data_IF_165796159791
#
_entry.id   IF_165796159791
#
_cell.length_a   1.000
_cell.length_b   1.000
_cell.length_c   1.000
_cell.angle_alpha   90.00
_cell.angle_beta   90.00
_cell.angle_gamma   90.00
#
_symmetry.space_group_name_H-M   'P 1'
#
loop_
_entity.id
_entity.type
_entity.pdbx_description
1 polymer ?
#
# COMPACT_ATOMS: atom_id res chain seq x y z
N UNK A 1 39.51 34.77 1.35
CA UNK A 1 38.94 35.15 0.03
C UNK A 1 39.81 34.12 -1.16
N UNK A 2 40.72 33.95 -1.27
CA UNK A 2 41.36 33.31 -2.03
C UNK A 2 40.77 31.86 -2.07
N UNK A 3 40.79 31.09 -0.97
CA UNK A 3 40.32 29.56 -1.00
C UNK A 3 38.80 29.39 -1.64
N UNK A 4 38.06 30.33 -1.65
CA UNK A 4 37.17 30.30 -2.14
C UNK A 4 36.83 30.02 -3.87
N UNK A 5 37.53 31.27 -4.11
CA UNK A 5 38.02 31.24 -5.46
C UNK A 5 38.78 30.26 -6.19
N UNK A 6 39.51 29.49 -5.38
CA UNK A 6 40.36 28.39 -6.06
C UNK A 6 38.97 26.87 -5.92
N UNK A 7 38.14 27.03 -4.94
CA UNK A 7 37.08 25.40 -4.93
C UNK A 7 36.03 26.08 -6.29
N UNK A 8 35.54 27.07 -6.36
CA UNK A 8 34.78 27.48 -7.51
C UNK A 8 35.38 27.09 -8.80
N UNK A 9 36.63 28.01 -8.93
CA UNK A 9 37.27 27.31 -10.69
C UNK A 9 37.24 25.50 -10.75
N UNK A 10 37.64 25.40 -9.43
CA UNK A 10 37.92 23.85 -9.70
C UNK A 10 37.02 23.08 -10.05
N UNK A 11 35.92 23.43 -9.30
CA UNK A 11 34.31 22.97 -9.01
C UNK A 11 33.48 23.58 -10.95
N UNK A 12 34.28 24.71 -11.41
CA UNK A 12 33.34 25.20 -12.02
C UNK A 12 34.25 24.53 -13.79
N UNK A 13 36.06 23.78 -13.33
CA UNK A 13 36.72 23.10 -14.32
C UNK A 13 36.66 21.71 -14.20
N UNK A 14 35.83 21.73 -13.19
CA UNK A 14 35.73 20.37 -13.12
C UNK A 14 33.86 19.74 -13.81
N UNK A 15 33.10 20.84 -13.31
CA UNK A 15 31.91 20.51 -14.49
C UNK A 15 31.81 20.80 -16.36
N UNK A 16 32.86 21.98 -16.23
CA UNK A 16 32.98 21.95 -17.56
C UNK A 16 34.03 21.43 -18.31
N UNK A 17 34.85 20.83 -17.89
CA UNK A 17 35.67 19.49 -18.45
C UNK A 17 35.09 18.25 -17.97
N UNK A 18 33.94 18.24 -17.36
CA UNK A 18 33.14 16.92 -17.60
C UNK A 18 32.68 16.30 -19.31
N UNK A 19 33.54 16.31 -20.18
CA UNK A 19 33.86 15.84 -21.16
C UNK A 19 33.83 14.41 -21.46
N UNK A 20 32.80 13.95 -22.84
CA UNK A 20 32.54 12.49 -23.21
C UNK A 20 33.29 11.25 -22.64
N UNK A 21 34.68 11.45 -22.29
CA UNK A 21 35.51 10.92 -21.94
C UNK A 21 35.56 9.70 -20.97
N UNK A 22 35.03 10.74 -19.28
CA UNK A 22 35.01 10.33 -18.31
C UNK A 22 33.77 9.40 -18.41
N UNK A 23 32.36 9.59 -18.83
CA UNK A 23 31.36 8.41 -19.02
C UNK A 23 31.64 7.42 -19.91
N UNK A 24 33.05 7.13 -20.75
CA UNK A 24 32.69 5.85 -21.58
C UNK A 24 33.86 4.97 -20.59
N UNK A 25 34.95 5.68 -19.47
CA UNK A 25 35.77 5.12 -18.38
C UNK A 25 34.63 4.74 -17.24
N UNK A 26 33.98 4.97 -17.22
CA UNK A 26 32.89 4.94 -16.15
C UNK A 26 32.27 3.33 -16.67
N UNK A 27 31.97 3.34 -17.78
CA UNK A 27 31.77 1.68 -18.26
C UNK A 27 32.76 1.24 -18.65
N UNK A 28 34.20 1.47 -19.09
CA UNK A 28 35.24 0.86 -18.96
C UNK A 28 35.70 0.00 -17.77
N UNK A 29 35.46 0.97 -16.40
CA UNK A 29 35.54 0.48 -15.64
C UNK A 29 34.57 -1.22 -14.38
N UNK A 30 33.51 -1.03 -14.94
CA UNK A 30 32.59 -1.57 -15.32
C UNK A 30 32.63 -2.72 -15.73
N UNK A 31 33.76 -3.06 -16.79
CA UNK A 31 34.13 -4.17 -17.59
C UNK A 31 33.67 -4.29 -18.91
N UNK A 32 33.20 -3.13 -19.60
CA UNK A 32 33.43 -2.65 -21.10
C UNK A 32 34.47 -2.53 -21.86
N UNK A 33 35.04 -3.76 -22.66
CA UNK A 33 36.27 -3.76 -23.56
C UNK A 33 36.41 -2.47 -24.49
N UNK A 34 35.11 -1.88 -25.18
CA UNK A 34 35.31 -1.17 -25.84
C UNK A 34 33.95 -0.50 -26.23
N UNK A 35 33.81 0.54 -24.71
CA UNK A 35 32.08 1.24 -24.57
C UNK A 35 31.83 2.50 -25.73
N UNK A 36 30.65 2.51 -26.27
CA UNK A 36 30.40 3.00 -27.21
C UNK A 36 29.56 3.65 -26.56
N UNK A 37 28.81 4.82 -27.48
CA UNK A 37 27.81 5.73 -27.31
C UNK A 37 26.04 5.29 -26.90
N UNK A 38 26.47 3.80 -27.66
CA UNK A 38 25.18 3.48 -27.96
C UNK A 38 25.06 2.65 -26.80
N UNK A 39 26.03 2.03 -26.14
CA UNK A 39 26.08 0.89 -25.33
C UNK A 39 26.01 1.65 -23.86
N UNK A 40 26.16 3.37 -23.60
CA UNK A 40 25.70 4.06 -22.30
C UNK A 40 24.56 4.38 -22.72
N UNK A 41 23.62 4.36 -23.90
CA UNK A 41 22.27 4.40 -24.42
C UNK A 41 21.28 3.35 -23.87
N UNK A 42 22.19 2.06 -23.99
CA UNK A 42 21.65 0.57 -23.34
C UNK A 42 20.94 0.92 -22.17
N UNK A 43 22.23 1.01 -21.38
CA UNK A 43 22.31 1.12 -20.43
C UNK A 43 21.04 1.79 -19.37
N UNK A 44 21.39 3.27 -19.65
CA UNK A 44 20.51 4.10 -19.21
C UNK A 44 18.68 3.85 -19.52
N UNK A 45 18.23 3.02 -20.83
CA UNK A 45 17.38 2.55 -20.98
C UNK A 45 16.97 1.59 -20.04
N UNK A 46 17.78 0.54 -20.06
CA UNK A 46 17.82 -0.59 -19.12
C UNK A 46 17.46 -0.32 -17.26
N UNK A 47 17.97 1.14 -17.26
CA UNK A 47 18.04 1.57 -15.63
C UNK A 47 16.41 2.17 -15.89
N UNK A 48 16.21 2.82 -16.77
CA UNK A 48 14.70 3.56 -16.88
C UNK A 48 13.59 2.34 -17.13
N UNK A 49 13.69 1.25 -17.95
CA UNK A 49 12.68 0.14 -17.86
C UNK A 49 13.17 -0.70 -16.42
N UNK A 50 14.13 -0.70 -15.83
CA UNK A 50 14.15 -1.66 -14.41
C UNK A 50 13.61 -0.55 -13.47
N UNK A 51 14.02 0.47 -12.87
CA UNK A 51 13.41 1.59 -12.55
C UNK A 51 11.22 1.26 -12.44
N UNK A 52 11.07 1.54 -13.47
CA UNK A 52 9.82 1.78 -13.77
C UNK A 52 8.84 0.70 -13.88
N UNK A 53 9.95 -0.82 -14.19
CA UNK A 53 8.86 -2.21 -13.45
C UNK A 53 9.30 -2.16 -12.04
N UNK A 54 9.95 -1.94 -11.02
CA UNK A 54 10.42 -1.92 -9.76
C UNK A 54 9.42 -1.10 -9.25
N UNK A 55 8.86 0.08 -9.80
CA UNK A 55 8.01 1.08 -9.27
C UNK A 55 5.95 0.45 -9.66
N UNK A 56 6.22 -0.04 -10.93
CA UNK A 56 5.09 -0.88 -11.68
C UNK A 56 4.90 -2.12 -10.41
N UNK A 57 6.10 -2.76 -9.75
CA UNK A 57 6.46 -3.92 -9.42
C UNK A 57 5.65 -3.46 -7.94
N UNK A 58 5.96 -2.61 -7.40
CA UNK A 58 5.95 -1.94 -6.06
C UNK A 58 4.65 -1.45 -6.13
N UNK A 59 3.96 -0.88 -6.68
CA UNK A 59 2.44 -0.61 -7.15
C UNK A 59 1.48 -1.59 -7.26
N UNK A 60 2.23 -2.40 -7.90
CA UNK A 60 0.84 -3.48 -8.35
C UNK A 60 1.15 -4.45 -6.38
N UNK A 61 2.17 -4.97 -5.97
CA UNK A 61 2.36 -5.45 -4.60
C UNK A 61 1.63 -4.64 -3.39
N UNK A 62 1.93 -3.41 -3.09
CA UNK A 62 1.15 -2.59 -2.66
C UNK A 62 -0.89 -2.68 -2.92
N UNK A 63 -1.12 -2.61 -4.35
CA UNK A 63 -2.55 -3.00 -4.32
C UNK A 63 -3.05 -4.63 -4.51
N UNK A 64 -2.21 -5.56 -4.30
CA UNK A 64 -2.03 -6.96 -4.29
C UNK A 64 -2.16 -6.99 -2.99
N UNK A 65 -1.33 -5.99 -1.28
CA UNK A 65 -2.39 -5.93 -0.34
C UNK A 65 -3.81 -5.98 -0.63
N UNK A 66 -4.38 -6.38 -1.02
CA UNK A 66 -5.99 -6.72 -1.07
C UNK A 66 -6.35 -6.47 0.66
N UNK A 67 -6.98 -5.38 0.29
CA UNK A 67 -7.01 -4.73 2.48
C UNK A 67 -7.95 -6.48 2.70
N UNK A 68 -7.33 -7.24 3.93
CA UNK A 68 -7.91 -8.31 4.21
C UNK A 68 -8.63 -7.85 5.34
N UNK A 69 -9.04 -6.63 5.63
CA UNK A 69 -10.27 -5.84 6.33
C UNK A 69 -11.68 -5.62 5.01
N UNK A 70 -11.14 -5.14 4.21
CA UNK A 70 -12.55 -5.16 2.82
C UNK A 70 -12.47 -6.58 2.75
N UNK A 71 -12.41 -7.70 2.44
CA UNK A 71 -12.46 -9.49 2.45
C UNK A 71 -13.26 -9.62 3.34
N UNK A 72 -12.93 -9.38 4.87
CA UNK A 72 -14.00 -9.49 6.08
C UNK A 72 -14.98 -9.28 6.07
N UNK A 73 -14.93 -7.90 5.66
CA UNK A 73 -15.85 -7.04 5.57
C UNK A 73 -17.16 -7.42 4.59
N UNK A 74 -16.64 -7.59 2.97
CA UNK A 74 -17.37 -8.51 2.52
C UNK A 74 -18.15 -10.03 2.96
N UNK A 75 -17.63 -10.70 3.60
CA UNK A 75 -17.74 -11.82 4.25
C UNK A 75 -19.02 -11.64 5.34
N UNK A 76 -18.68 -11.14 6.04
CA UNK A 76 -19.70 -10.21 6.86
C UNK A 76 -21.03 -10.06 6.33
N UNK A 77 -21.05 -8.93 5.65
CA UNK A 77 -21.85 -8.39 4.59
C UNK A 77 -22.98 -9.67 3.76
N UNK A 78 -22.54 -10.31 3.19
CA UNK A 78 -22.74 -12.13 2.25
C UNK A 78 -23.16 -12.46 3.48
N UNK A 79 -23.42 -12.85 4.77
CA UNK A 79 -23.96 -13.33 6.03
C UNK A 79 -24.80 -12.79 5.86
N UNK A 80 -24.62 -11.12 6.36
CA UNK A 80 -26.21 -10.18 6.65
C UNK A 80 -27.23 -10.48 5.87
N UNK A 81 -26.40 -10.56 4.50
CA UNK A 81 -27.13 -10.50 3.19
C UNK A 81 -28.26 -11.68 3.18
N UNK A 82 -27.83 -12.80 3.56
CA UNK A 82 -28.47 -13.86 3.47
C UNK A 82 -29.24 -13.81 4.75
N UNK A 83 -29.17 -13.10 5.71
CA UNK A 83 -29.78 -13.03 6.79
C UNK A 83 -31.17 -11.94 6.56
N UNK A 84 -31.26 -11.80 5.14
CA UNK A 84 -32.38 -11.10 5.01
C UNK A 84 -31.92 -9.50 5.38
N UNK A 85 -30.75 -8.83 5.34
CA UNK A 85 -30.72 -7.30 5.84
C UNK A 85 -30.08 -7.10 4.29
N UNK A 86 -30.68 -6.31 3.30
CA UNK A 86 -30.70 -5.83 1.99
C UNK A 86 -29.73 -4.43 2.13
N UNK A 87 -28.79 -4.14 2.17
CA UNK A 87 -27.99 -3.72 1.97
C UNK A 87 -26.84 -3.32 0.45
N UNK A 88 -26.70 -1.82 0.16
CA UNK A 88 -26.11 -1.67 -0.76
C UNK A 88 -24.63 -2.41 -0.66
N UNK A 89 -23.72 -2.38 -1.45
CA UNK A 89 -22.12 -2.86 -1.31
C UNK A 89 -21.47 -2.01 -0.46
N UNK A 90 -21.59 -0.68 -0.79
CA UNK A 90 -20.78 0.16 -0.45
C UNK A 90 -21.05 1.10 0.98
N UNK A 91 -22.28 0.14 1.64
CA UNK A 91 -22.52 0.38 2.92
C UNK A 91 -21.60 0.31 4.11
N UNK A 92 -21.45 1.36 4.98
CA UNK A 92 -20.11 1.45 5.90
C UNK A 92 -20.54 0.55 7.38
N UNK A 93 -19.68 0.09 8.01
CA UNK A 93 -20.23 -1.05 9.30
C UNK A 93 -21.00 -0.19 10.11
N UNK A 94 -21.03 1.08 10.13
CA UNK A 94 -21.34 1.69 11.15
C UNK A 94 -22.79 2.00 10.71
N UNK A 95 -23.50 1.67 9.41
CA UNK A 95 -24.52 2.16 9.18
C UNK A 95 -25.34 0.87 9.06
N UNK A 96 -24.72 -0.17 8.97
CA UNK A 96 -25.09 -1.87 9.02
C UNK A 96 -25.23 -1.95 10.56
N UNK A 97 -24.44 -1.42 11.36
CA UNK A 97 -24.65 -1.52 12.63
C UNK A 97 -25.97 -1.11 13.25
N UNK A 98 -26.37 -0.01 12.83
CA UNK A 98 -27.35 1.33 13.12
C UNK A 98 -28.83 0.51 11.97
N UNK A 99 -28.83 -0.40 11.40
CA UNK A 99 -29.90 -0.95 10.55
C UNK A 99 -30.50 -2.60 11.50
N UNK A 100 -28.60 -2.73 11.92
CA UNK A 100 -29.08 -4.81 12.96
C UNK A 100 -30.00 -3.69 14.23
N UNK A 101 -29.49 -2.70 15.14
CA UNK A 101 -30.00 -2.05 16.07
C UNK A 101 -31.67 -1.69 15.87
N UNK A 102 -31.70 -1.17 14.79
CA UNK A 102 -33.07 -0.40 14.43
C UNK A 102 -34.52 -1.69 13.99
N UNK A 103 -33.86 -2.54 13.97
CA UNK A 103 -34.28 -4.61 13.68
C UNK A 103 -34.39 -4.93 14.62
N UNK A 104 -33.62 -4.89 16.08
CA UNK A 104 -34.35 -5.35 17.55
C UNK A 104 -33.89 -6.49 17.38
N UNK A 105 -33.73 -7.45 16.43
CA UNK A 105 -33.45 -9.04 16.24
C UNK A 105 -32.66 -9.42 16.07
N UNK A 106 -31.20 -8.22 16.07
CA UNK A 106 -30.01 -8.56 15.60
C UNK A 106 -29.14 -9.16 17.20
N UNK A 107 -27.92 -9.80 17.54
CA UNK A 107 -27.05 -9.67 18.96
C UNK A 107 -26.36 -8.35 18.69
N UNK A 108 -26.25 -8.31 19.89
CA UNK A 108 -25.61 -6.75 20.06
C UNK A 108 -24.10 -6.47 19.69
N UNK A 109 -23.24 -7.88 19.96
CA UNK A 109 -21.73 -8.44 19.72
C UNK A 109 -21.46 -8.31 18.57
N UNK A 110 -22.60 -8.16 17.66
CA UNK A 110 -22.58 -8.37 16.51
C UNK A 110 -22.27 -6.55 15.77
N UNK A 111 -23.40 -5.74 15.93
CA UNK A 111 -23.13 -4.41 15.53
C UNK A 111 -22.00 -3.82 16.72
N UNK A 112 -21.82 -3.81 17.94
CA UNK A 112 -20.56 -4.09 18.68
C UNK A 112 -18.78 -4.33 17.49
N UNK A 113 -19.07 -5.87 17.06
CA UNK A 113 -17.96 -6.03 16.26
C UNK A 113 -17.52 -5.15 14.99
N UNK A 114 -19.05 -4.56 14.87
CA UNK A 114 -18.71 -3.77 13.06
C UNK A 114 -18.33 -2.27 13.77
N UNK A 115 -18.55 -1.61 14.55
CA UNK A 115 -18.07 -0.82 15.14
C UNK A 115 -16.74 -0.45 15.38
N UNK A 116 -15.68 -1.61 16.26
CA UNK A 116 -14.70 -2.67 16.62
C UNK A 116 -14.05 -2.53 15.23
N UNK A 117 -14.54 -3.09 13.88
CA UNK A 117 -13.86 -3.04 12.43
C UNK A 117 -13.55 -1.60 11.82
N UNK A 118 -14.63 -1.02 12.03
CA UNK A 118 -14.48 0.45 11.70
C UNK A 118 -13.99 1.23 12.14
N UNK A 119 -13.64 1.20 13.71
CA UNK A 119 -12.44 1.93 14.22
C UNK A 119 -11.43 1.57 14.31
N UNK A 120 -10.63 0.59 13.57
CA UNK A 120 -9.80 -0.07 13.60
C UNK A 120 -8.97 0.37 11.99
N UNK A 121 -10.17 0.65 10.95
CA UNK A 121 -9.91 1.41 9.60
C UNK A 121 -9.45 2.92 10.14
N UNK A 122 -10.05 3.60 10.73
CA UNK A 122 -9.93 5.13 10.83
C UNK A 122 -9.78 5.95 11.99
N UNK A 123 -8.87 5.28 13.00
CA UNK A 123 -8.24 5.08 14.02
C UNK A 123 -6.59 5.17 13.84
N UNK A 124 -5.68 6.04 13.64
CA UNK A 124 -4.65 5.74 13.50
C UNK A 124 -3.60 5.99 14.40
N UNK A 125 -4.01 5.55 15.74
CA UNK A 125 -3.38 6.20 17.01
C UNK A 125 -2.63 5.08 17.34
N UNK A 126 -2.82 3.86 16.83
CA UNK A 126 -1.51 2.71 17.43
C UNK A 126 -1.35 2.11 16.47
N UNK A 127 -0.17 2.23 15.89
CA UNK A 127 0.32 1.73 15.01
C UNK A 127 1.66 0.04 15.30
N UNK A 128 1.60 0.17 16.40
CA UNK A 128 1.60 -1.22 17.09
C UNK A 128 1.13 -2.48 17.15
N UNK A 129 -0.28 -2.34 17.37
CA UNK A 129 -1.39 -2.92 17.88
C UNK A 129 -2.29 -3.30 16.78
N UNK A 130 -1.98 -2.78 15.42
CA UNK A 130 -3.10 -2.92 14.47
C UNK A 130 -3.10 -4.42 14.13
N UNK A 131 -1.83 -5.12 13.88
CA UNK A 131 -1.58 -6.22 13.50
C UNK A 131 -2.83 -7.39 14.48
N UNK A 132 -2.55 -7.40 15.86
CA UNK A 132 -2.91 -8.20 16.82
C UNK A 132 -4.31 -7.70 17.13
N UNK A 133 -4.71 -6.65 17.32
CA UNK A 133 -5.84 -6.38 16.64
C UNK A 133 -7.17 -6.38 16.19
N UNK A 134 -6.17 -6.85 14.45
CA UNK A 134 -7.18 -7.17 13.23
C UNK A 134 -6.99 -8.77 13.61
N UNK A 135 -6.28 -9.77 14.01
CA UNK A 135 -6.46 -10.89 14.28
C UNK A 135 -7.21 -11.52 15.00
N UNK A 136 -7.36 -10.93 16.42
CA UNK A 136 -8.17 -10.87 17.52
C UNK A 136 -9.80 -10.47 16.75
N UNK A 137 -10.86 -9.24 16.33
CA UNK A 137 -11.08 -9.13 14.52
C UNK A 137 -11.90 -10.46 13.80
N UNK A 138 -11.00 -10.98 13.57
CA UNK A 138 -11.21 -12.04 12.65
C UNK A 138 -11.20 -13.35 13.76
N UNK A 139 -10.71 -13.77 14.65
CA UNK A 139 -11.13 -14.80 15.75
C UNK A 139 -12.79 -14.70 15.93
N UNK A 140 -12.86 -12.86 16.71
CA UNK A 140 -14.58 -12.84 16.92
C UNK A 140 -15.14 -13.17 16.07
N UNK A 141 -15.06 -12.62 14.31
CA UNK A 141 -15.35 -12.73 13.32
C UNK A 141 -16.47 -14.78 13.36
N UNK A 142 -15.84 -15.54 14.04
CA UNK A 142 -15.91 -17.14 13.63
C UNK A 142 -16.82 -17.60 15.01
N UNK A 143 -16.70 -16.85 15.98
CA UNK A 143 -17.92 -16.97 16.98
C UNK A 143 -18.82 -16.34 17.20
N UNK A 144 -19.10 -14.86 16.24
CA UNK A 144 -20.09 -14.26 16.48
C UNK A 144 -21.41 -15.03 16.24
N UNK A 145 -22.81 -14.41 16.76
CA UNK A 145 -23.81 -15.39 17.01
C UNK A 145 -24.49 -14.59 15.46
N UNK A 146 -24.61 -15.45 14.77
CA UNK A 146 -25.27 -15.02 13.24
C UNK A 146 -26.83 -14.64 13.19
N UNK A 147 -27.01 -14.10 12.57
CA UNK A 147 -28.66 -14.28 12.86
C UNK A 147 -29.07 -14.95 11.57
N UNK A 148 -29.87 -16.40 11.42
CA UNK A 148 -30.44 -16.81 10.40
C UNK A 148 -32.09 -15.77 10.03
N UNK A 149 -32.48 -15.30 10.33
CA UNK A 149 -33.51 -14.94 9.51
C UNK A 149 -33.46 -13.39 10.47
N UNK A 150 -33.75 -12.30 9.63
CA UNK A 150 -33.74 -10.72 10.37
C UNK A 150 -35.69 -10.47 9.56
N UNK A 151 -36.26 -11.20 10.39
CA UNK A 151 -37.56 -10.69 9.91
C UNK A 151 -38.04 -8.85 10.30
#
# INVERSE_FOLDING_TARGET
RAVWDAVNNRWNQWVLNYTQSRQLDLLRNIGFESPSWEDLGYVLIGIVVAVSLAGAGWTLWDRHRQDPWLLLLHRAQRRLAKAGLTVPANTPPRQMAALLEQRGNAPAALSEWLLKLEAWRYAPSQTAHTKTAFQQLQRSFRHLPWPTTLY
#
